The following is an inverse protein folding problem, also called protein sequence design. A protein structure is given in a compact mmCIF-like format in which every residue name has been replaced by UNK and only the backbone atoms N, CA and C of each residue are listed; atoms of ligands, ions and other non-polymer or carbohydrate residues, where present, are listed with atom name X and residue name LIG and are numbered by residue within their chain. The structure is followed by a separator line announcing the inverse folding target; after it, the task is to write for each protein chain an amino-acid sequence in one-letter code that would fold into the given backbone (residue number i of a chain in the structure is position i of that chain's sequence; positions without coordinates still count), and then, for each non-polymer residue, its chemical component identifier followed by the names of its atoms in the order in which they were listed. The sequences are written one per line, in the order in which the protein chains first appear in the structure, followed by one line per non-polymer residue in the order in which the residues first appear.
data_IF_916330551337
#
_entry.id   IF_916330551337
#
_cell.length_a   1.000
_cell.length_b   1.000
_cell.length_c   1.000
_cell.angle_alpha   90.00
_cell.angle_beta   90.00
_cell.angle_gamma   90.00
#
_symmetry.space_group_name_H-M   'P 1'
#
loop_
_entity.id
_entity.type
_entity.pdbx_description
1 polymer ?
#
# COMPACT_ATOMS: atom_id res chain seq x y z
N UNK A 1 59.68 -1.96 -36.14
CA UNK A 1 60.43 -1.16 -34.90
C UNK A 1 59.34 0.32 -35.00
N UNK A 2 58.27 0.25 -34.32
CA UNK A 2 57.09 1.68 -33.91
C UNK A 2 56.22 0.77 -33.02
N UNK A 3 56.27 0.96 -32.20
CA UNK A 3 54.95 0.78 -31.03
C UNK A 3 53.66 1.66 -31.20
N UNK A 4 52.82 1.58 -32.07
CA UNK A 4 51.40 2.40 -31.56
C UNK A 4 50.50 1.75 -30.46
N UNK A 5 50.69 2.50 -29.25
CA UNK A 5 49.86 2.52 -28.08
C UNK A 5 48.49 3.15 -28.02
N UNK A 6 47.18 2.49 -28.46
CA UNK A 6 46.05 3.28 -28.86
C UNK A 6 45.61 2.64 -27.14
N UNK A 7 45.25 4.15 -26.60
CA UNK A 7 44.66 4.18 -25.55
C UNK A 7 43.05 4.58 -25.97
N UNK A 8 41.95 3.65 -25.95
CA UNK A 8 40.98 4.06 -25.90
C UNK A 8 40.49 3.80 -24.33
N UNK A 9 40.09 5.46 -24.08
CA UNK A 9 39.06 6.31 -22.98
C UNK A 9 37.37 5.79 -23.37
N UNK A 10 37.09 4.63 -22.74
CA UNK A 10 35.65 4.41 -23.01
C UNK A 10 34.78 5.32 -21.75
N UNK A 11 34.41 6.35 -22.31
CA UNK A 11 33.48 7.20 -21.61
C UNK A 11 32.28 6.47 -21.31
N UNK A 12 31.84 6.19 -20.61
CA UNK A 12 30.28 5.31 -20.29
C UNK A 12 29.58 6.72 -20.32
N UNK A 13 28.75 7.22 -20.98
CA UNK A 13 27.57 8.71 -20.58
C UNK A 13 26.46 7.48 -20.37
N UNK A 14 26.27 7.31 -19.68
CA UNK A 14 24.69 7.23 -19.10
C UNK A 14 24.00 8.00 -19.14
N UNK A 15 22.78 7.54 -20.44
CA UNK A 15 21.83 8.53 -20.66
C UNK A 15 21.45 8.20 -19.20
N UNK A 16 20.95 9.69 -18.52
CA UNK A 16 18.92 9.93 -17.47
C UNK A 16 18.33 9.28 -18.34
N UNK A 17 17.64 8.19 -18.20
CA UNK A 17 16.26 8.28 -18.65
C UNK A 17 15.72 8.80 -17.62
N UNK A 18 14.80 10.30 -18.09
CA UNK A 18 14.00 10.51 -17.18
C UNK A 18 13.13 10.02 -17.99
N UNK A 19 12.03 9.19 -17.31
CA UNK A 19 10.98 8.48 -17.66
C UNK A 19 10.03 9.60 -17.49
N UNK A 20 9.68 9.94 -19.20
CA UNK A 20 8.52 10.74 -19.27
C UNK A 20 7.45 9.22 -19.18
N UNK A 21 6.40 9.52 -17.88
CA UNK A 21 5.53 8.71 -17.74
C UNK A 21 4.61 9.05 -18.88
N UNK A 22 4.53 8.43 -19.95
CA UNK A 22 3.62 8.46 -21.05
C UNK A 22 2.51 8.04 -20.06
N UNK A 23 1.03 9.18 -20.33
CA UNK A 23 -0.07 8.59 -19.41
C UNK A 23 -0.93 8.11 -20.73
N UNK A 24 -1.54 7.25 -20.98
CA UNK A 24 -2.14 5.96 -21.70
C UNK A 24 -3.23 7.09 -21.83
N UNK A 25 -3.57 7.20 -23.22
CA UNK A 25 -4.81 8.04 -23.63
C UNK A 25 -5.85 9.17 -22.23
N UNK A 26 -5.62 10.19 -22.45
CA UNK A 26 -5.74 11.12 -22.38
C UNK A 26 -6.55 11.15 -20.55
N UNK A 27 -6.63 10.18 -19.92
CA UNK A 27 -7.32 10.38 -18.86
C UNK A 27 -6.34 11.24 -17.77
N UNK A 28 -6.95 12.00 -17.07
CA UNK A 28 -6.39 12.91 -15.95
C UNK A 28 -6.34 12.31 -14.72
N UNK A 29 -5.15 11.94 -14.48
CA UNK A 29 -4.63 11.74 -12.82
C UNK A 29 -5.52 12.81 -12.04
N UNK A 30 -6.18 11.54 -10.81
CA UNK A 30 -6.00 12.19 -9.64
C UNK A 30 -5.51 12.96 -8.64
N UNK A 31 -5.39 14.62 -8.59
CA UNK A 31 -4.64 15.50 -8.09
C UNK A 31 -3.99 15.19 -6.69
N UNK A 32 -3.26 15.06 -5.82
CA UNK A 32 -1.95 15.10 -4.90
C UNK A 32 -2.99 15.36 -3.88
N UNK A 33 -3.20 14.83 -2.98
CA UNK A 33 -3.84 15.11 -1.65
C UNK A 33 -4.27 16.52 -1.21
N UNK A 34 -2.71 17.20 -1.38
CA UNK A 34 -3.02 18.47 -0.88
C UNK A 34 -3.41 19.58 -1.48
N UNK A 35 -3.71 19.25 -2.98
CA UNK A 35 -3.77 20.02 -3.93
C UNK A 35 -5.29 19.97 -4.24
N UNK A 36 -6.40 18.53 -3.95
CA UNK A 36 -7.44 18.53 -3.33
C UNK A 36 -8.41 19.16 -2.45
N UNK A 37 -7.65 19.30 -1.08
CA UNK A 37 -7.84 19.75 0.22
C UNK A 37 -7.81 21.14 -0.31
N UNK A 38 -6.67 22.04 -1.34
CA UNK A 38 -6.41 23.40 -1.09
C UNK A 38 -8.13 24.01 -1.95
N UNK A 39 -8.30 23.05 -2.96
CA UNK A 39 -9.47 23.48 -3.91
C UNK A 39 -11.18 22.91 -3.79
N UNK A 40 -10.59 22.48 -2.53
CA UNK A 40 -12.13 21.88 -2.11
C UNK A 40 -12.53 22.35 -1.04
N UNK A 41 -11.31 23.06 -0.02
CA UNK A 41 -12.03 23.21 1.29
C UNK A 41 -11.76 25.06 1.41
N UNK A 42 -12.56 25.96 1.63
CA UNK A 42 -12.72 26.83 1.80
C UNK A 42 -11.60 27.53 2.65
N UNK A 43 -10.28 28.44 2.54
CA UNK A 43 -9.46 28.73 3.79
C UNK A 43 -10.03 29.30 4.85
N UNK A 44 -11.48 29.75 4.65
CA UNK A 44 -11.84 30.60 5.51
C UNK A 44 -13.59 29.76 6.39
N UNK A 45 -13.47 29.09 6.21
CA UNK A 45 -14.25 27.95 6.67
C UNK A 45 -14.46 26.84 7.74
N UNK A 46 -13.85 27.42 9.18
CA UNK A 46 -13.67 26.22 10.23
C UNK A 46 -14.83 25.49 10.57
N UNK A 47 -16.04 25.79 9.79
CA UNK A 47 -17.57 24.85 10.01
C UNK A 47 -17.08 23.06 10.45
N UNK A 48 -17.92 23.13 11.74
CA UNK A 48 -17.87 21.34 11.65
C UNK A 48 -18.04 20.32 10.10
N UNK A 49 -18.82 21.35 9.49
CA UNK A 49 -19.08 20.61 8.03
C UNK A 49 -18.21 20.15 7.37
N UNK A 50 -17.32 21.48 7.57
CA UNK A 50 -15.88 21.35 6.59
C UNK A 50 -14.96 20.54 6.93
N UNK A 51 -15.05 20.25 8.06
CA UNK A 51 -14.19 19.57 9.14
C UNK A 51 -14.82 17.74 8.90
N UNK A 52 -15.75 17.72 8.26
CA UNK A 52 -15.91 15.84 7.91
C UNK A 52 -15.86 15.67 6.47
N UNK A 53 -15.97 17.03 5.61
CA UNK A 53 -15.25 17.04 4.60
C UNK A 53 -14.15 16.63 4.35
N UNK A 54 -13.09 17.86 4.85
CA UNK A 54 -11.78 17.05 5.17
C UNK A 54 -11.15 15.86 5.14
N UNK A 55 -11.77 15.43 6.32
CA UNK A 55 -12.19 13.91 6.88
C UNK A 55 -12.60 12.95 6.19
N UNK A 56 -13.81 13.11 5.27
CA UNK A 56 -14.37 12.38 4.04
C UNK A 56 -13.10 12.13 2.65
N UNK A 57 -12.88 13.24 2.66
CA UNK A 57 -11.33 13.31 1.71
C UNK A 57 -10.61 12.37 1.74
N UNK A 58 -9.61 12.73 3.00
CA UNK A 58 -8.90 11.96 3.24
C UNK A 58 -9.22 10.86 3.81
N UNK A 59 -9.95 10.61 3.96
CA UNK A 59 -10.75 8.74 4.07
C UNK A 59 -10.02 8.01 2.77
N UNK A 60 -11.47 8.45 1.79
CA UNK A 60 -11.36 7.74 0.79
C UNK A 60 -9.81 7.94 -0.25
N UNK A 61 -9.09 9.22 -0.25
CA UNK A 61 -7.85 9.39 -0.43
C UNK A 61 -6.89 8.18 -0.27
N UNK A 62 -6.77 8.20 1.09
CA UNK A 62 -5.68 7.08 1.87
C UNK A 62 -6.67 5.50 1.52
N UNK A 63 -7.60 5.43 1.28
CA UNK A 63 -8.47 3.98 0.63
C UNK A 63 -7.88 3.05 -0.21
N UNK A 64 -8.05 4.69 -1.29
CA UNK A 64 -6.98 4.08 -3.09
C UNK A 64 -6.18 3.65 -2.50
N UNK A 65 -5.08 4.92 -1.94
CA UNK A 65 -3.90 4.26 -1.96
C UNK A 65 -3.70 2.95 -0.99
N UNK A 66 -4.26 2.78 -0.54
CA UNK A 66 -4.39 1.57 0.38
C UNK A 66 -4.65 0.16 -0.45
N UNK A 67 -6.20 0.56 -1.09
CA UNK A 67 -6.00 -0.75 -2.32
C UNK A 67 -5.68 -1.02 -2.91
N UNK A 68 -5.07 0.35 -3.80
CA UNK A 68 -4.24 0.09 -5.17
C UNK A 68 -2.80 -0.64 -4.39
N UNK A 69 -1.81 -0.27 -3.56
CA UNK A 69 -0.91 -1.06 -2.95
C UNK A 69 -1.30 -2.35 -2.53
N UNK A 70 -2.60 -2.79 -2.05
CA UNK A 70 -2.99 -4.04 -1.89
C UNK A 70 -2.92 -4.84 -3.13
N UNK A 71 -3.60 -4.28 -4.24
CA UNK A 71 -3.78 -5.01 -5.58
C UNK A 71 -2.56 -5.26 -6.26
N UNK A 72 -1.42 -4.43 -6.08
CA UNK A 72 -0.30 -4.80 -6.63
C UNK A 72 0.83 -5.58 -5.89
N UNK A 73 0.48 -5.72 -4.68
CA UNK A 73 0.66 -6.80 -3.59
C UNK A 73 0.28 -8.36 -4.62
N UNK A 74 -1.31 -8.10 -4.83
CA UNK A 74 -2.47 -9.47 -5.05
C UNK A 74 -1.56 -9.87 -6.12
N UNK A 75 -1.58 -8.93 -7.03
CA UNK A 75 -0.76 -9.37 -8.85
C UNK A 75 1.02 -10.00 -9.10
N UNK A 76 1.23 -9.09 -7.85
CA UNK A 76 2.61 -9.27 -7.86
C UNK A 76 2.47 -11.39 -7.11
N UNK A 77 1.81 -11.72 -6.08
CA UNK A 77 1.70 -12.68 -5.55
C UNK A 77 1.19 -13.96 -6.61
N UNK A 78 -0.36 -12.98 -7.61
CA UNK A 78 -0.91 -14.14 -8.63
C UNK A 78 0.66 -14.63 -9.28
N UNK A 79 1.20 -13.47 -10.16
CA UNK A 79 2.39 -14.15 -11.05
C UNK A 79 3.18 -15.59 -10.48
N UNK A 80 3.68 -15.56 -8.93
CA UNK A 80 4.29 -16.57 -8.41
C UNK A 80 3.95 -17.31 -8.42
N UNK A 81 2.01 -17.66 -7.85
CA UNK A 81 1.68 -18.92 -7.97
C UNK A 81 1.75 -19.33 -9.87
N UNK A 82 0.96 -18.41 -10.77
CA UNK A 82 1.27 -19.16 -11.75
C UNK A 82 2.63 -19.37 -12.09
N UNK A 83 4.20 -19.10 -12.15
CA UNK A 83 5.14 -19.33 -12.92
C UNK A 83 5.54 -20.55 -11.99
N UNK A 84 5.12 -20.83 -10.41
CA UNK A 84 5.15 -22.20 -9.65
C UNK A 84 4.33 -23.63 -9.71
N UNK A 85 2.90 -23.01 -10.21
CA UNK A 85 2.35 -24.27 -11.35
C UNK A 85 2.39 -24.54 -12.19
N UNK A 86 2.92 -23.42 -13.16
CA UNK A 86 3.75 -23.99 -14.82
C UNK A 86 4.86 -25.20 -14.37
N UNK A 87 5.98 -24.80 -13.70
CA UNK A 87 7.10 -25.47 -13.30
C UNK A 87 6.86 -26.39 -12.41
N UNK A 88 5.66 -26.79 -11.80
CA UNK A 88 5.50 -27.80 -10.99
C UNK A 88 4.41 -28.82 -12.07
N UNK A 89 4.05 -28.32 -13.00
CA UNK A 89 3.24 -29.69 -14.05
C UNK A 89 4.55 -29.90 -14.59
N UNK A 90 5.30 -29.24 -15.20
CA UNK A 90 5.75 -29.54 -16.09
C UNK A 90 6.92 -30.80 -15.66
N UNK A 91 7.42 -30.71 -14.40
CA UNK A 91 8.09 -31.72 -13.64
C UNK A 91 7.58 -32.32 -13.04
N UNK A 92 6.43 -32.81 -13.18
CA UNK A 92 5.52 -33.60 -12.47
C UNK A 92 5.02 -34.54 -13.82
N UNK A 93 5.19 -33.84 -15.60
CA UNK A 93 4.90 -34.78 -16.86
C UNK A 93 5.65 -35.36 -16.48
N UNK A 94 7.56 -34.17 -16.51
CA UNK A 94 8.82 -35.76 -16.82
C UNK A 94 8.77 -36.84 -15.76
N UNK A 95 8.06 -36.64 -15.08
CA UNK A 95 8.08 -37.86 -13.70
C UNK A 95 8.80 -37.74 -12.46
N UNK A 96 9.14 -36.22 -11.89
CA UNK A 96 9.96 -36.29 -11.19
C UNK A 96 9.41 -37.17 -10.04
N UNK A 97 10.17 -37.45 -8.72
CA UNK A 97 9.75 -38.27 -7.69
C UNK A 97 9.09 -37.09 -6.55
N UNK A 98 9.40 -35.89 -6.44
CA UNK A 98 8.93 -35.05 -5.16
C UNK A 98 8.19 -34.15 -5.40
N UNK A 99 7.50 -34.16 -7.06
CA UNK A 99 6.49 -33.25 -7.20
C UNK A 99 4.70 -34.28 -7.16
N UNK A 100 4.39 -34.06 -6.46
CA UNK A 100 3.08 -34.78 -6.59
C UNK A 100 1.74 -33.64 -6.92
N UNK A 101 0.50 -34.66 -6.93
CA UNK A 101 -0.37 -33.90 -7.90
C UNK A 101 -1.18 -32.94 -6.86
N UNK A 102 -1.19 -33.53 -5.82
CA UNK A 102 -1.58 -32.76 -4.04
C UNK A 102 -0.51 -31.42 -4.30
N UNK A 103 0.72 -31.51 -4.63
CA UNK A 103 1.07 -30.02 -4.37
C UNK A 103 0.40 -28.76 -5.62
N UNK A 104 0.20 -29.60 -6.95
CA UNK A 104 0.05 -28.75 -7.82
C UNK A 104 -1.51 -28.18 -7.22
N UNK A 105 -2.14 -29.19 -6.65
CA UNK A 105 -3.75 -28.93 -6.70
C UNK A 105 -3.62 -27.66 -5.48
N UNK A 106 -2.76 -27.51 -4.29
CA UNK A 106 -2.08 -26.88 -3.11
C UNK A 106 -1.99 -25.06 -3.78
N UNK A 107 -1.59 -25.38 -5.20
CA UNK A 107 -0.72 -23.78 -5.22
C UNK A 107 -2.03 -23.62 -6.36
N UNK A 108 -2.37 -24.40 -7.03
CA UNK A 108 -3.71 -23.56 -7.72
C UNK A 108 -5.13 -23.29 -6.99
N UNK A 109 -5.00 -24.24 -5.74
CA UNK A 109 -6.14 -23.28 -4.61
C UNK A 109 -5.54 -21.85 -4.14
N UNK A 110 -3.76 -22.07 -3.57
CA UNK A 110 -3.89 -20.30 -3.75
C UNK A 110 -3.89 -19.31 -4.62
N UNK A 111 -3.85 -19.92 -6.07
CA UNK A 111 -4.01 -18.88 -6.75
C UNK A 111 -5.51 -18.33 -7.14
N UNK A 112 -6.10 -19.31 -6.51
CA UNK A 112 -7.66 -19.09 -6.67
C UNK A 112 -8.27 -18.61 -5.34
N UNK A 113 -7.71 -18.40 -4.04
CA UNK A 113 -7.79 -17.31 -3.43
C UNK A 113 -7.38 -16.14 -3.84
N UNK A 114 -6.05 -16.20 -4.12
CA UNK A 114 -5.49 -14.89 -4.26
C UNK A 114 -6.62 -14.22 -5.77
N UNK A 115 -7.16 -14.41 -6.25
CA UNK A 115 -8.02 -14.30 -7.61
C UNK A 115 -8.82 -13.80 -7.23
N UNK A 116 -9.74 -14.53 -5.66
CA UNK A 116 -11.01 -14.11 -5.32
C UNK A 116 -10.57 -12.71 -4.02
N UNK A 117 -9.43 -12.59 -3.66
CA UNK A 117 -9.29 -11.38 -3.05
C UNK A 117 -8.82 -10.22 -4.57
N UNK A 118 -7.96 -10.47 -5.52
CA UNK A 118 -8.57 -9.27 -6.34
C UNK A 118 -8.89 -8.70 -6.48
N UNK A 119 -10.41 -9.67 -7.01
CA UNK A 119 -11.98 -9.20 -7.66
C UNK A 119 -12.12 -8.58 -5.96
N UNK A 120 -12.27 -8.55 -5.39
CA UNK A 120 -12.56 -8.00 -3.95
C UNK A 120 -12.16 -6.48 -3.66
N UNK A 121 -10.51 -6.38 -4.08
CA UNK A 121 -9.92 -4.99 -4.16
C UNK A 121 -10.34 -4.46 -5.44
N UNK A 122 -10.34 -5.08 -6.56
CA UNK A 122 -10.87 -3.94 -7.53
C UNK A 122 -12.04 -3.42 -7.41
N UNK A 123 -13.40 -4.25 -6.90
CA UNK A 123 -13.79 -3.77 -6.43
C UNK A 123 -14.60 -2.31 -5.29
N UNK A 124 -13.75 -2.41 -4.41
CA UNK A 124 -13.59 -1.83 -3.27
C UNK A 124 -12.75 -0.37 -3.67
N UNK A 125 -12.03 -0.38 -4.79
CA UNK A 125 -11.09 0.39 -5.39
C UNK A 125 -12.42 1.42 -5.81
N UNK A 126 -12.51 0.89 -6.64
CA UNK A 126 -14.00 1.77 -7.69
C UNK A 126 -14.58 2.15 -6.96
N UNK A 127 -15.30 1.81 -5.67
CA UNK A 127 -16.19 2.66 -4.51
C UNK A 127 -15.75 3.14 -4.06
N UNK A 128 -13.88 2.98 -3.61
CA UNK A 128 -13.24 4.46 -2.80
C UNK A 128 -13.37 5.59 -4.03
N UNK A 129 -12.84 5.20 -5.28
CA UNK A 129 -12.90 5.89 -5.88
C UNK A 129 -13.98 7.27 -6.79
N UNK A 130 -15.39 6.41 -7.09
CA UNK A 130 -16.45 6.97 -6.52
C UNK A 130 -17.14 7.71 -5.37
N UNK A 131 -16.58 7.22 -4.32
CA UNK A 131 -17.36 8.04 -3.08
C UNK A 131 -16.02 9.29 -3.07
N UNK A 132 -15.15 9.30 -3.37
CA UNK A 132 -14.10 10.37 -3.52
C UNK A 132 -15.16 11.37 -5.09
N UNK A 133 -15.02 11.21 -5.58
CA UNK A 133 -15.67 11.80 -6.96
C UNK A 133 -16.94 12.46 -6.17
N UNK A 134 -18.00 11.37 -5.79
CA UNK A 134 -19.24 12.20 -5.09
C UNK A 134 -19.34 13.62 -4.07
N UNK A 135 -17.86 13.27 -2.93
CA UNK A 135 -17.57 14.18 -2.23
C UNK A 135 -17.25 15.64 -2.96
N UNK A 136 -16.46 15.24 -3.76
CA UNK A 136 -15.99 16.20 -4.45
C UNK A 136 -16.63 17.23 -6.01
N UNK A 137 -17.80 16.57 -5.64
CA UNK A 137 -18.80 16.74 -7.01
C UNK A 137 -18.14 16.89 -8.49
N UNK A 138 -17.08 16.21 -8.80
CA UNK A 138 -16.66 16.40 -10.22
C UNK A 138 -16.97 15.15 -10.85
N UNK A 139 -16.60 15.50 -12.18
CA UNK A 139 -16.84 14.34 -13.36
C UNK A 139 -15.09 13.31 -13.51
N UNK A 140 -14.25 13.22 -12.40
CA UNK A 140 -13.51 12.07 -12.81
C UNK A 140 -13.80 10.96 -13.74
N UNK A 141 -12.78 10.24 -14.38
CA UNK A 141 -12.99 8.82 -14.69
C UNK A 141 -12.41 8.06 -13.29
N UNK A 142 -13.03 7.03 -13.34
CA UNK A 142 -13.06 5.90 -12.17
C UNK A 142 -12.13 5.60 -12.56
N UNK A 143 -11.27 5.01 -13.67
CA UNK A 143 -10.07 4.44 -14.13
C UNK A 143 -9.00 5.39 -13.69
N UNK A 144 -9.35 6.53 -13.42
CA UNK A 144 -8.20 7.91 -13.10
C UNK A 144 -7.16 7.30 -11.88
N UNK A 145 -6.00 6.85 -12.39
CA UNK A 145 -4.75 6.89 -11.37
C UNK A 145 -4.42 8.21 -10.12
N UNK A 146 -4.32 7.84 -9.01
CA UNK A 146 -3.55 9.13 -8.02
C UNK A 146 -2.31 9.43 -8.70
N UNK A 147 -2.06 10.71 -8.78
CA UNK A 147 -1.09 11.06 -9.06
C UNK A 147 0.16 10.82 -7.88
N UNK A 148 -0.61 10.50 -6.65
CA UNK A 148 0.51 9.98 -5.30
C UNK A 148 -0.21 8.31 -5.04
N UNK A 149 -0.02 7.42 -5.54
CA UNK A 149 -0.51 5.97 -5.46
C UNK A 149 0.38 5.57 -3.89
N UNK A 150 1.38 5.71 -3.84
CA UNK A 150 1.80 5.23 -2.55
C UNK A 150 1.39 5.92 -1.38
N UNK A 151 0.79 4.72 -0.22
CA UNK A 151 0.10 5.07 0.88
C UNK A 151 1.84 5.20 1.87
N UNK A 152 2.00 6.33 2.65
CA UNK A 152 2.67 6.69 3.42
C UNK A 152 2.07 7.33 4.62
N UNK A 153 2.97 7.04 6.44
CA UNK A 153 2.62 7.11 7.14
C UNK A 153 2.33 8.84 7.12
N UNK A 154 1.21 9.34 7.76
CA UNK A 154 1.32 11.12 7.91
C UNK A 154 2.41 11.04 9.30
N UNK A 155 3.00 12.55 8.95
CA UNK A 155 3.65 12.72 10.52
C UNK A 155 2.94 13.18 11.88
N UNK A 156 3.09 12.19 12.91
CA UNK A 156 2.56 11.99 14.00
C UNK A 156 3.56 12.11 15.17
N UNK A 157 4.11 13.50 15.93
CA UNK A 157 5.46 13.06 16.80
C UNK A 157 5.12 12.92 17.65
N UNK A 158 4.16 13.18 18.28
CA UNK A 158 3.53 13.23 19.83
C UNK A 158 3.45 11.88 20.55
N UNK A 159 4.07 11.79 21.66
CA UNK A 159 4.20 10.72 22.59
C UNK A 159 3.16 10.68 23.76
N UNK A 160 2.94 12.21 23.91
CA UNK A 160 1.82 12.15 25.26
C UNK A 160 0.77 13.17 24.95
N UNK A 161 -0.39 12.87 25.47
CA UNK A 161 -1.68 13.74 25.27
C UNK A 161 -1.64 15.15 25.66
N UNK A 162 -0.48 15.57 26.95
CA UNK A 162 -0.44 17.09 27.91
C UNK A 162 0.28 17.62 26.62
N UNK A 163 1.36 16.50 25.89
CA UNK A 163 1.99 17.48 24.79
C UNK A 163 1.36 18.29 23.36
N UNK A 164 0.03 17.38 23.21
CA UNK A 164 -0.35 17.19 21.54
C UNK A 164 -1.44 18.17 22.28
N UNK A 165 -2.49 18.09 23.25
CA UNK A 165 -3.32 19.23 23.83
C UNK A 165 -2.78 20.03 24.18
N UNK A 166 -1.45 20.27 24.70
CA UNK A 166 -1.24 22.10 25.84
C UNK A 166 -1.37 21.73 27.12
N UNK A 167 -0.63 21.62 27.82
CA UNK A 167 -0.58 21.45 29.45
C UNK A 167 -1.63 22.88 29.65
N UNK A 168 -2.62 21.77 30.65
CA UNK A 168 -3.14 23.45 31.39
C UNK A 168 -4.41 23.73 30.13
N UNK A 169 -4.48 23.47 29.14
CA UNK A 169 -5.49 23.89 27.85
C UNK A 169 -6.99 23.27 28.36
N UNK A 170 -8.15 23.59 28.38
CA UNK A 170 -9.71 22.96 28.17
C UNK A 170 -9.66 21.57 27.52
N UNK A 171 -8.66 21.57 25.96
CA UNK A 171 -8.30 20.10 25.19
C UNK A 171 -7.68 18.97 26.54
N UNK A 172 -6.99 19.45 27.21
CA UNK A 172 -6.12 18.30 27.93
C UNK A 172 -7.23 17.57 29.37
N UNK A 173 -8.14 18.08 29.56
CA UNK A 173 -9.41 17.65 30.07
C UNK A 173 -10.67 17.52 29.30
N UNK A 174 -10.81 17.04 28.16
CA UNK A 174 -11.44 16.09 27.32
C UNK A 174 -10.97 14.84 26.94
N UNK A 175 -11.93 13.86 27.89
CA UNK A 175 -12.09 12.35 27.68
C UNK A 175 -12.07 11.84 26.10
N UNK A 176 -12.79 12.38 25.71
CA UNK A 176 -13.09 12.04 24.12
C UNK A 176 -11.93 11.92 23.37
N UNK A 177 -11.20 12.98 23.21
CA UNK A 177 -9.97 13.50 22.79
C UNK A 177 -8.84 12.40 23.42
N UNK A 178 -8.64 12.72 24.17
CA UNK A 178 -7.90 11.67 24.82
C UNK A 178 -8.04 10.16 24.41
N UNK A 179 -9.17 9.72 24.71
CA UNK A 179 -9.48 8.30 23.75
C UNK A 179 -9.41 8.25 22.43
N UNK A 180 -10.08 9.22 21.48
CA UNK A 180 -9.04 9.15 20.00
C UNK A 180 -7.63 9.55 19.91
N UNK A 181 -6.25 9.89 21.39
CA UNK A 181 -4.85 10.35 21.23
C UNK A 181 -4.65 9.17 21.33
N UNK A 182 -5.12 8.12 22.09
CA UNK A 182 -4.79 6.71 23.19
C UNK A 182 -5.12 5.86 21.38
N UNK A 183 -5.95 5.95 20.62
CA UNK A 183 -6.07 5.06 19.65
C UNK A 183 -4.84 5.45 18.13
N UNK A 184 -4.79 6.84 18.42
CA UNK A 184 -3.61 7.35 17.21
C UNK A 184 -2.19 6.58 17.78
N UNK A 185 -1.57 6.81 18.89
CA UNK A 185 -0.92 6.01 19.59
C UNK A 185 -0.88 4.48 19.91
N UNK A 186 -1.62 4.07 20.02
CA UNK A 186 -2.17 2.60 19.74
C UNK A 186 -1.45 2.03 18.19
N UNK A 187 -2.81 3.18 16.99
CA UNK A 187 -2.35 2.53 15.60
C UNK A 187 -0.91 3.05 15.28
N UNK A 188 -0.06 3.90 16.08
CA UNK A 188 1.21 4.20 15.40
C UNK A 188 2.54 2.98 15.99
N UNK A 189 2.10 2.36 16.74
CA UNK A 189 2.96 1.25 17.55
C UNK A 189 2.76 -0.51 16.89
N UNK A 190 1.47 -0.26 16.17
CA UNK A 190 0.87 -1.50 15.29
C UNK A 190 1.86 -1.55 14.55
N UNK A 191 1.39 0.12 13.51
CA UNK A 191 2.31 -0.21 12.30
C UNK A 191 3.70 0.31 12.68
N UNK A 192 4.39 0.58 13.40
CA UNK A 192 5.86 -0.18 13.45
C UNK A 192 5.78 -1.04 13.63
N UNK A 193 5.24 -1.83 14.30
CA UNK A 193 5.56 -3.27 13.86
C UNK A 193 5.56 -4.03 13.10
N UNK A 194 4.39 -3.72 12.65
CA UNK A 194 4.30 -4.49 11.17
C UNK A 194 5.56 -3.68 10.23
N UNK A 195 5.59 -2.78 10.45
CA UNK A 195 7.10 -2.65 9.08
C UNK A 195 7.87 -2.83 9.12
N UNK A 196 8.72 -3.26 10.83
CA UNK A 196 9.90 -4.30 11.55
C UNK A 196 9.57 -5.55 10.35
N UNK A 197 8.31 -6.50 10.75
CA UNK A 197 8.77 -7.59 9.81
C UNK A 197 8.25 -7.90 8.15
N UNK A 198 7.80 -6.42 7.85
CA UNK A 198 7.61 -6.79 6.37
C UNK A 198 9.27 -7.15 5.92
N UNK A 199 10.36 -6.30 6.66
CA UNK A 199 11.54 -6.70 5.67
C UNK A 199 11.91 -7.99 5.63
N UNK A 200 11.89 -8.87 6.90
CA UNK A 200 11.80 -10.03 6.86
C UNK A 200 11.46 -11.07 5.89
N UNK A 201 9.94 -10.68 6.07
CA UNK A 201 9.04 -11.33 5.55
C UNK A 201 9.31 -11.54 3.73
N UNK A 202 9.56 -10.07 3.58
CA UNK A 202 10.31 -10.36 1.92
C UNK A 202 11.59 -10.91 1.89
N UNK A 203 12.56 -11.17 2.42
CA UNK A 203 13.73 -11.98 2.32
C UNK A 203 13.14 -13.00 2.82
N UNK A 204 12.66 -14.04 3.07
CA UNK A 204 11.58 -15.38 3.17
C UNK A 204 11.21 -16.07 1.99
N UNK A 205 10.31 -14.61 1.70
CA UNK A 205 9.74 -14.95 -0.10
C UNK A 205 10.97 -15.33 -0.79
N UNK A 206 11.53 -14.37 -1.10
CA UNK A 206 13.10 -14.41 -1.67
C UNK A 206 14.42 -15.64 -1.90
N UNK A 207 13.87 -16.19 -0.72
CA UNK A 207 14.91 -17.35 -0.72
C UNK A 207 13.84 -18.69 -0.67
N UNK A 208 12.76 -18.74 -0.72
CA UNK A 208 11.67 -19.55 -0.80
C UNK A 208 11.61 -20.00 -2.41
N UNK A 209 11.20 -18.72 -3.06
CA UNK A 209 11.04 -18.81 -4.55
C UNK A 209 12.47 -19.21 -5.04
N UNK A 210 13.87 -18.73 -4.96
CA UNK A 210 15.36 -19.30 -4.81
C UNK A 210 15.37 -20.71 -4.97
N UNK A 211 15.03 -20.96 -3.80
CA UNK A 211 15.03 -22.78 -3.15
C UNK A 211 14.40 -23.62 -4.07
N UNK A 212 12.94 -22.63 -4.31
CA UNK A 212 12.34 -23.86 -5.39
C UNK A 212 12.54 -23.66 -6.81
N UNK A 213 13.20 -22.78 -7.08
CA UNK A 213 13.54 -22.70 -8.91
C UNK A 213 14.75 -23.41 -8.68
N UNK A 214 15.70 -23.29 -8.05
CA UNK A 214 16.63 -24.34 -8.00
C UNK A 214 17.00 -25.93 -7.53
N UNK A 215 15.45 -26.09 -7.60
CA UNK A 215 15.26 -28.10 -6.83
C UNK A 215 15.51 -28.47 -5.83
N UNK A 216 15.89 -27.01 -4.35
CA UNK A 216 16.25 -27.55 -3.27
C UNK A 216 15.12 -27.72 -2.04
N UNK A 217 14.02 -26.96 -2.50
CA UNK A 217 13.03 -26.36 -2.04
C UNK A 217 11.89 -26.94 -2.34
N UNK A 218 10.90 -27.52 -1.14
CA UNK A 218 9.13 -27.86 -1.91
C UNK A 218 7.94 -26.77 -2.19
N UNK A 219 7.61 -27.43 -2.62
CA UNK A 219 5.87 -26.16 -3.43
C UNK A 219 5.20 -25.99 -1.75
N UNK A 220 5.49 -26.53 -0.42
CA UNK A 220 4.40 -26.30 0.64
C UNK A 220 5.27 -25.22 1.28
N UNK A 221 6.67 -25.35 1.55
CA UNK A 221 7.65 -23.90 1.95
C UNK A 221 7.19 -23.10 1.27
N UNK A 222 7.32 -22.90 -0.28
CA UNK A 222 6.88 -21.64 -1.04
C UNK A 222 5.58 -21.25 -0.89
N UNK A 223 4.21 -22.22 -0.60
CA UNK A 223 3.03 -21.88 -0.51
C UNK A 223 3.08 -21.25 0.53
N UNK A 224 3.77 -21.54 1.84
CA UNK A 224 3.37 -21.11 3.29
C UNK A 224 4.11 -19.64 2.97
N UNK A 225 5.39 -19.37 2.09
CA UNK A 225 6.00 -18.10 2.02
C UNK A 225 5.13 -17.26 1.51
N UNK A 226 4.29 -17.92 0.27
CA UNK A 226 3.35 -16.79 -0.26
C UNK A 226 2.89 -16.00 0.83
N UNK A 227 1.75 -17.55 1.25
CA UNK A 227 0.77 -16.81 2.10
C UNK A 227 1.35 -15.62 3.80
N UNK A 228 2.49 -16.02 4.10
CA UNK A 228 2.70 -15.06 4.54
C UNK A 228 3.06 -13.80 4.33
N UNK A 229 3.88 -13.68 3.28
CA UNK A 229 4.05 -12.67 2.51
C UNK A 229 2.78 -11.56 2.23
N UNK A 230 1.81 -12.22 1.36
CA UNK A 230 0.65 -11.70 1.13
C UNK A 230 0.09 -11.04 2.60
N UNK A 231 0.35 -11.91 3.98
CA UNK A 231 -0.70 -11.44 4.87
C UNK A 231 -0.08 -10.07 5.71
N UNK A 232 1.16 -10.39 5.62
CA UNK A 232 2.01 -9.46 6.19
C UNK A 232 2.04 -8.13 5.66
N UNK A 233 2.40 -8.40 4.26
CA UNK A 233 2.24 -6.72 3.87
C UNK A 233 0.61 -6.20 3.37
N UNK A 234 -0.02 -6.85 3.29
CA UNK A 234 -1.10 -6.55 3.13
C UNK A 234 -1.56 -6.05 4.85
N UNK A 235 -1.20 -6.26 5.46
CA UNK A 235 -1.09 -6.03 7.05
C UNK A 235 -0.50 -4.76 7.50
N UNK A 236 0.58 -4.17 6.91
CA UNK A 236 1.23 -2.91 6.85
C UNK A 236 0.58 -2.06 5.78
N UNK A 237 0.49 -2.01 4.73
CA UNK A 237 -0.69 -1.19 4.08
C UNK A 237 -2.31 -0.87 4.84
N UNK A 238 -2.77 -1.86 5.47
CA UNK A 238 -3.90 -1.78 6.34
C UNK A 238 -3.30 -0.59 7.30
N UNK A 239 -2.26 -0.92 7.93
CA UNK A 239 -2.26 -0.55 9.53
C UNK A 239 -1.39 1.13 8.64
N UNK A 240 -0.94 1.43 7.88
CA UNK A 240 -0.95 2.88 7.54
C UNK A 240 -1.86 3.54 6.87
N UNK A 241 -2.88 2.85 6.72
CA UNK A 241 -4.09 3.49 6.42
C UNK A 241 -5.02 3.90 7.58
N UNK A 242 -5.11 2.59 8.67
CA UNK A 242 -5.83 3.35 9.87
C UNK A 242 -4.84 3.72 10.66
N UNK A 243 -3.98 3.64 10.89
CA UNK A 243 -2.55 5.27 11.47
C UNK A 243 -3.19 6.43 10.30
N UNK A 244 -2.84 6.73 9.44
CA UNK A 244 -2.94 7.98 8.65
C UNK A 244 -4.46 8.19 9.33
N UNK A 245 -5.62 7.42 9.22
CA UNK A 245 -7.18 7.51 9.36
C UNK A 245 -7.19 8.10 11.13
N UNK A 246 -6.72 7.64 11.64
CA UNK A 246 -7.04 7.96 12.91
C UNK A 246 -6.63 9.25 13.67
N UNK A 247 -5.08 9.36 12.88
CA UNK A 247 -4.52 11.17 13.26
C UNK A 247 -5.79 11.76 12.72
N UNK A 248 -6.18 11.93 11.42
CA UNK A 248 -7.39 12.72 10.93
C UNK A 248 -8.51 12.69 11.42
N UNK A 249 -9.08 11.60 12.05
CA UNK A 249 -10.26 11.41 12.79
C UNK A 249 -9.65 12.50 14.02
N UNK A 250 -8.73 12.24 14.62
CA UNK A 250 -8.23 13.21 16.13
C UNK A 250 -8.17 14.84 15.54
N UNK A 251 -7.69 14.97 14.47
CA UNK A 251 -7.83 16.47 14.30
C UNK A 251 -9.64 17.12 14.19
N UNK A 252 -9.79 16.44 13.17
CA UNK A 252 -11.58 16.63 12.82
C UNK A 252 -11.72 16.61 13.97
N UNK A 253 -11.88 15.81 15.31
CA UNK A 253 -12.18 16.22 16.52
C UNK A 253 -11.83 17.09 17.47
N UNK A 254 -10.83 17.53 17.35
CA UNK A 254 -9.93 18.93 18.09
C UNK A 254 -10.71 20.04 17.70
N UNK A 255 -10.84 19.82 16.27
CA UNK A 255 -11.60 21.56 15.84
C UNK A 255 -13.02 21.31 15.50
N UNK A 256 -13.79 20.46 15.47
CA UNK A 256 -15.37 20.64 16.18
C UNK A 256 -15.63 21.16 17.80
N UNK A 257 -14.60 20.39 18.66
CA UNK A 257 -14.46 20.60 19.95
C UNK A 257 -14.40 22.26 19.91
N UNK A 258 -13.53 22.97 19.28
CA UNK A 258 -12.86 24.07 19.79
C UNK A 258 -13.97 25.45 19.17
N UNK A 259 -14.80 24.70 18.31
CA UNK A 259 -16.13 25.66 17.82
C UNK A 259 -17.30 25.39 18.12
#
# INVERSE_FOLDING_TARGET
MQRFQFCITMALMFPLMIGSICYADGIEPIPSLNNILRSSIPIKNNSPATQEMEYSIKKFYYQIQYQDQKLQLLNEVKGHFETSISKAEEKYDEGEEDISQSNITKLKLGLAGTLNDIFGVEADLQISRLSLFEILKSEYDPEAELLEPNISPVEFDFADYLDWSGQGSELSRNISLKKAFLRVVEAKKKMLLVRKNRKMTRALLVSEVANYDFGIGDSADLFQALIIYTRVLSGYYDSVYKFNLSVAGLNRDKHIWMH
#
